data_IF_090258308038
#
_entry.id   IF_090258308038
#
_cell.length_a   1.000
_cell.length_b   1.000
_cell.length_c   1.000
_cell.angle_alpha   90.00
_cell.angle_beta   90.00
_cell.angle_gamma   90.00
#
_symmetry.space_group_name_H-M   'P 1'
#
loop_
_entity.id
_entity.type
_entity.pdbx_description
1 polymer ?
#
# COMPACT_ATOMS: atom_id res chain seq x y z
N UNK A 1 -24.28 4.86 6.54
CA UNK A 1 -22.50 5.32 6.05
C UNK A 1 -22.92 6.66 5.89
N UNK A 2 -21.90 7.44 6.21
CA UNK A 2 -21.67 8.86 5.53
C UNK A 2 -20.70 8.60 4.87
N UNK A 3 -21.42 10.03 3.74
CA UNK A 3 -20.53 10.40 2.47
C UNK A 3 -20.02 11.98 2.71
N UNK A 4 -18.84 12.17 2.79
CA UNK A 4 -18.51 13.73 3.25
C UNK A 4 -17.20 13.92 2.15
N UNK A 5 -17.32 15.40 1.91
CA UNK A 5 -16.50 15.71 0.94
C UNK A 5 -15.57 16.76 1.68
N UNK A 6 -15.59 17.31 2.51
CA UNK A 6 -14.79 18.24 3.03
C UNK A 6 -14.23 17.84 4.65
N UNK A 7 -13.20 18.67 5.11
CA UNK A 7 -12.65 18.48 6.49
C UNK A 7 -13.20 18.48 7.53
N UNK A 8 -13.99 19.71 7.53
CA UNK A 8 -14.77 20.15 8.28
C UNK A 8 -16.06 19.32 8.64
N UNK A 9 -16.48 18.78 7.70
CA UNK A 9 -17.92 17.79 7.56
C UNK A 9 -17.63 16.68 8.84
N UNK A 10 -16.23 15.92 7.82
CA UNK A 10 -15.72 15.04 8.80
C UNK A 10 -15.12 15.43 10.35
N UNK A 11 -15.04 16.23 10.69
CA UNK A 11 -14.30 17.06 11.87
C UNK A 11 -15.77 17.17 12.44
N UNK A 12 -16.89 17.52 11.96
CA UNK A 12 -18.16 17.43 13.12
C UNK A 12 -18.56 16.33 13.26
N UNK A 13 -18.81 15.02 12.13
CA UNK A 13 -19.30 14.06 12.64
C UNK A 13 -18.58 13.09 13.76
N UNK A 14 -16.85 13.16 13.23
CA UNK A 14 -16.30 12.68 14.32
C UNK A 14 -16.41 13.27 15.70
N UNK A 15 -16.36 14.48 15.50
CA UNK A 15 -16.69 14.95 17.71
C UNK A 15 -17.24 14.66 17.92
N UNK A 16 -18.32 14.07 17.91
CA UNK A 16 -19.61 13.19 18.55
C UNK A 16 -19.27 12.13 18.96
N UNK A 17 -18.08 11.74 18.34
CA UNK A 17 -17.99 9.94 18.85
C UNK A 17 -16.84 10.17 19.49
N UNK A 18 -15.86 11.04 19.61
CA UNK A 18 -14.38 11.18 20.39
C UNK A 18 -15.44 11.73 21.40
N UNK A 19 -16.29 12.68 21.77
CA UNK A 19 -16.97 13.32 23.30
C UNK A 19 -17.78 11.91 23.80
N UNK A 20 -17.59 11.18 23.48
CA UNK A 20 -18.00 9.32 23.90
C UNK A 20 -17.06 8.56 24.35
N UNK A 21 -16.02 8.67 23.95
CA UNK A 21 -14.73 8.23 23.92
C UNK A 21 -14.07 6.94 22.90
N UNK A 22 -14.90 6.62 22.23
CA UNK A 22 -14.66 6.02 20.84
C UNK A 22 -13.75 6.27 20.37
N UNK A 23 -13.43 5.30 19.88
CA UNK A 23 -11.99 4.68 19.05
C UNK A 23 -12.43 4.83 17.53
N UNK A 24 -11.84 5.59 16.89
CA UNK A 24 -11.83 5.99 15.16
C UNK A 24 -10.33 5.05 14.67
N UNK A 25 -10.80 4.48 13.98
CA UNK A 25 -10.12 4.07 12.78
C UNK A 25 -10.19 4.51 11.10
N UNK A 26 -8.92 4.32 10.81
CA UNK A 26 -9.00 4.96 9.23
C UNK A 26 -7.96 3.96 8.38
N UNK A 27 -8.48 3.94 7.23
CA UNK A 27 -8.12 3.16 5.84
C UNK A 27 -8.15 4.46 5.01
N UNK A 28 -6.87 4.48 4.40
CA UNK A 28 -6.54 5.61 3.54
C UNK A 28 -6.52 4.70 2.21
N UNK A 29 -7.11 4.80 1.19
CA UNK A 29 -7.48 4.76 -0.16
C UNK A 29 -7.21 5.21 -1.28
N UNK A 30 -7.13 5.26 -2.47
CA UNK A 30 -7.51 6.24 -3.54
C UNK A 30 -8.39 5.53 -4.26
N UNK A 31 -9.37 4.83 -3.71
CA UNK A 31 -10.63 4.44 -4.67
C UNK A 31 -10.69 3.00 -5.46
N UNK A 32 -11.38 2.63 -6.51
CA UNK A 32 -11.21 1.39 -7.32
C UNK A 32 -11.34 0.00 -6.04
N UNK A 33 -11.85 -0.06 -5.38
CA UNK A 33 -11.70 -0.41 -4.31
C UNK A 33 -11.77 -2.37 -4.84
N UNK A 34 -11.18 -2.79 -3.94
CA UNK A 34 -11.39 -4.80 -4.20
C UNK A 34 -11.36 -5.27 -2.86
N UNK A 35 -11.61 -6.84 -3.04
CA UNK A 35 -11.09 -7.76 -1.84
C UNK A 35 -9.78 -7.49 -0.56
N UNK A 36 -8.94 -6.87 -1.25
CA UNK A 36 -7.92 -6.49 -0.37
C UNK A 36 -7.83 -5.38 0.30
N UNK A 37 -8.86 -3.90 -0.39
CA UNK A 37 -9.05 -3.22 0.78
C UNK A 37 -10.23 -3.60 1.45
N UNK A 38 -11.38 -4.11 0.96
CA UNK A 38 -12.55 -4.86 2.35
C UNK A 38 -12.03 -5.78 3.11
N UNK A 39 -11.05 -6.37 2.97
CA UNK A 39 -9.96 -6.96 4.34
C UNK A 39 -9.62 -6.25 5.15
N UNK A 40 -9.44 -4.66 4.81
CA UNK A 40 -8.39 -3.67 5.68
C UNK A 40 -9.70 -3.05 6.57
N UNK A 41 -10.52 -2.80 5.67
CA UNK A 41 -11.98 -2.05 6.08
C UNK A 41 -12.95 -3.27 7.25
N UNK A 42 -12.86 -4.34 6.66
CA UNK A 42 -13.31 -5.13 7.91
C UNK A 42 -12.75 -5.05 9.29
N UNK A 43 -11.42 -5.38 8.85
CA UNK A 43 -10.35 -5.47 10.32
C UNK A 43 -10.96 -4.19 11.28
N UNK A 44 -10.53 -2.96 10.47
CA UNK A 44 -10.76 -1.38 10.68
C UNK A 44 -12.05 -1.50 11.49
N UNK A 45 -13.43 -2.39 11.20
CA UNK A 45 -14.41 -2.01 11.73
C UNK A 45 -14.24 -2.89 12.85
N UNK A 46 -13.60 -4.25 13.01
CA UNK A 46 -13.48 -4.86 14.22
C UNK A 46 -13.05 -4.64 15.01
N UNK A 47 -12.03 -3.48 15.06
CA UNK A 47 -11.16 -3.16 15.75
C UNK A 47 -11.50 -1.50 17.04
N UNK A 48 -12.34 -0.98 16.22
CA UNK A 48 -12.51 0.49 16.39
C UNK A 48 -14.28 0.50 16.92
N UNK A 49 -14.50 1.61 17.17
CA UNK A 49 -15.97 2.05 17.49
C UNK A 49 -16.82 2.52 15.78
N UNK A 50 -15.80 3.52 15.28
CA UNK A 50 -16.25 3.80 13.95
C UNK A 50 -14.83 3.57 12.96
N UNK A 51 -15.25 3.56 11.70
CA UNK A 51 -14.11 3.18 10.51
C UNK A 51 -14.38 4.62 9.84
N UNK A 52 -13.20 5.18 8.93
CA UNK A 52 -13.27 6.39 8.69
C UNK A 52 -12.12 5.68 7.37
N UNK A 53 -13.09 5.59 6.25
CA UNK A 53 -12.16 4.98 4.52
C UNK A 53 -12.00 6.01 4.23
N UNK A 54 -10.82 7.02 3.50
CA UNK A 54 -10.43 7.89 2.71
C UNK A 54 -10.54 7.23 1.05
N UNK A 55 -11.10 7.87 -0.07
CA UNK A 55 -11.35 7.48 -1.32
C UNK A 55 -10.55 8.95 -2.01
N UNK A 56 -9.78 8.68 -2.37
CA UNK A 56 -8.81 10.12 -3.09
C UNK A 56 -7.45 9.66 -3.53
N UNK A 57 -7.86 9.99 -4.99
CA UNK A 57 -6.42 9.85 -5.77
C UNK A 57 -5.63 11.05 -5.77
N UNK A 58 -4.72 10.79 -5.32
CA UNK A 58 -3.54 11.97 -4.50
C UNK A 58 -2.92 12.20 -5.72
N UNK A 59 -2.64 13.65 -6.36
CA UNK A 59 -1.48 13.55 -7.50
C UNK A 59 -0.63 13.83 -7.37
N UNK A 60 -0.27 14.26 -5.76
CA UNK A 60 1.72 14.68 -5.62
C UNK A 60 2.41 13.00 -5.55
N UNK A 61 1.61 12.19 -5.82
CA UNK A 61 2.35 10.71 -5.37
C UNK A 61 2.58 10.10 -6.91
N UNK A 62 2.04 10.28 -7.74
CA UNK A 62 2.07 9.87 -9.25
C UNK A 62 3.17 10.38 -9.96
N UNK A 63 4.19 9.66 -10.43
CA UNK A 63 5.50 9.97 -11.49
C UNK A 63 5.28 10.12 -12.73
N UNK A 64 4.44 9.11 -12.90
CA UNK A 64 3.90 9.34 -14.09
C UNK A 64 2.49 9.39 -14.75
N UNK A 65 1.86 10.65 -15.24
CA UNK A 65 0.74 11.51 -15.70
C UNK A 65 -0.36 10.51 -16.47
N UNK A 66 0.18 9.50 -17.05
CA UNK A 66 -0.83 8.69 -17.70
C UNK A 66 -1.20 7.53 -16.52
N UNK A 67 -0.38 7.01 -15.70
CA UNK A 67 -0.95 6.33 -14.52
C UNK A 67 -2.16 7.34 -14.02
N UNK A 68 -1.86 8.40 -13.53
CA UNK A 68 -2.62 9.13 -12.98
C UNK A 68 -3.73 8.95 -13.58
N UNK A 69 -4.10 9.72 -14.85
CA UNK A 69 -4.75 10.05 -15.89
C UNK A 69 -5.86 8.63 -15.94
N UNK A 70 -5.25 7.50 -15.85
CA UNK A 70 -5.59 6.08 -16.48
C UNK A 70 -5.99 5.59 -15.51
N UNK A 71 -6.05 6.11 -13.57
CA UNK A 71 -6.57 5.52 -12.59
C UNK A 71 -7.60 5.47 -12.05
N UNK A 72 -8.43 4.84 -12.07
CA UNK A 72 -9.64 4.30 -12.42
C UNK A 72 -10.85 5.33 -11.14
N UNK A 73 -11.61 5.75 -11.14
CA UNK A 73 -12.37 6.58 -10.45
C UNK A 73 -14.32 6.06 -9.92
N UNK A 74 -14.47 5.32 -9.25
CA UNK A 74 -15.93 3.99 -9.29
C UNK A 74 -16.06 4.43 -7.78
N UNK A 75 -16.80 5.58 -7.58
CA UNK A 75 -16.73 6.03 -6.01
C UNK A 75 -18.51 5.68 -5.15
N UNK A 76 -19.04 5.43 -6.68
CA UNK A 76 -20.17 4.98 -5.93
C UNK A 76 -20.32 3.66 -5.60
N UNK A 77 -19.52 2.61 -6.71
CA UNK A 77 -18.82 0.64 -6.56
C UNK A 77 -18.30 0.96 -4.90
N UNK A 78 -17.39 1.99 -5.01
CA UNK A 78 -16.43 1.56 -3.92
C UNK A 78 -17.46 2.38 -2.36
N UNK A 79 -18.59 2.84 -2.57
CA UNK A 79 -19.59 2.95 -1.42
C UNK A 79 -20.60 1.87 -0.96
N UNK A 80 -20.71 1.48 -2.31
CA UNK A 80 -21.32 0.04 -2.03
C UNK A 80 -20.85 -0.99 -1.86
N UNK A 81 -19.36 -0.88 -1.60
CA UNK A 81 -18.73 -2.21 -0.86
C UNK A 81 -18.13 -1.54 0.36
N UNK A 82 -17.99 -0.45 0.76
CA UNK A 82 -17.48 0.39 2.13
C UNK A 82 -18.96 0.08 2.77
N UNK A 83 -20.13 1.20 2.64
CA UNK A 83 -21.58 0.30 3.44
C UNK A 83 -21.52 -1.19 3.46
N UNK A 84 -21.50 -2.34 2.90
CA UNK A 84 -21.42 -3.30 3.23
C UNK A 84 -20.66 -4.07 4.10
N UNK A 85 -18.87 -3.57 3.81
CA UNK A 85 -18.25 -3.70 5.02
C UNK A 85 -18.06 -3.12 6.34
N UNK A 86 -19.38 -2.09 6.45
CA UNK A 86 -19.72 -1.73 7.83
C UNK A 86 -18.46 0.06 8.41
N UNK A 87 -18.25 0.63 7.32
CA UNK A 87 -17.87 1.66 7.47
C UNK A 87 -18.38 2.85 8.00
N UNK A 88 -18.38 3.92 8.71
CA UNK A 88 -19.17 5.00 9.56
C UNK A 88 -19.14 6.21 8.26
N UNK A 89 -17.66 6.15 7.67
CA UNK A 89 -17.86 7.28 6.88
C UNK A 89 -16.87 7.35 5.72
N UNK A 90 -17.04 7.74 4.79
CA UNK A 90 -16.69 7.72 3.59
C UNK A 90 -16.16 9.38 3.29
N UNK A 91 -14.57 9.26 3.11
CA UNK A 91 -13.98 10.78 3.30
C UNK A 91 -13.54 10.69 1.89
N UNK A 92 -14.07 11.51 0.76
CA UNK A 92 -14.44 11.80 -0.80
C UNK A 92 -13.72 13.15 -1.11
N UNK A 93 -12.56 13.68 -0.51
CA UNK A 93 -12.04 15.58 -0.47
C UNK A 93 -12.17 15.58 -2.11
N UNK A 94 -12.06 16.60 -2.56
CA UNK A 94 -11.57 16.97 -3.86
C UNK A 94 -10.12 17.36 -3.68
N UNK A 95 -9.45 17.59 -4.69
CA UNK A 95 -8.00 17.92 -4.72
C UNK A 95 -7.82 19.51 -3.93
N UNK A 96 -8.45 20.09 -4.71
CA UNK A 96 -8.80 21.91 -3.57
C UNK A 96 -8.91 21.96 -2.48
N UNK A 97 -9.58 20.44 -1.77
CA UNK A 97 -9.83 20.59 -0.25
C UNK A 97 -8.84 20.16 0.32
N UNK A 98 -7.93 19.16 -0.22
CA UNK A 98 -6.39 18.91 0.69
C UNK A 98 -5.11 19.62 0.22
N UNK A 99 -5.38 20.09 -1.07
CA UNK A 99 -4.16 21.32 -1.64
C UNK A 99 -4.72 22.15 -1.58
N UNK A 100 -5.41 23.35 -0.74
CA UNK A 100 -6.18 24.39 -1.25
C UNK A 100 -4.61 25.41 -1.49
N UNK A 101 -3.51 25.26 -1.09
CA UNK A 101 -2.51 25.50 -1.86
C UNK A 101 -1.09 24.39 -2.03
N UNK A 102 -0.05 24.90 -2.65
CA UNK A 102 0.94 23.88 -3.27
C UNK A 102 1.47 23.38 -1.76
N UNK A 103 1.73 21.92 -1.30
CA UNK A 103 2.28 21.77 -0.20
C UNK A 103 3.84 21.46 -0.53
N UNK A 104 4.83 21.96 -0.23
CA UNK A 104 6.20 22.82 0.22
C UNK A 104 6.75 21.58 1.15
N UNK A 105 5.84 21.00 1.76
CA UNK A 105 6.46 20.27 3.20
C UNK A 105 7.56 19.19 2.59
N UNK A 106 9.02 18.61 2.93
CA UNK A 106 9.68 17.63 2.35
C UNK A 106 10.17 16.64 3.36
N UNK A 107 9.44 15.34 3.08
CA UNK A 107 9.44 14.32 4.27
C UNK A 107 10.60 13.20 3.51
N UNK A 108 11.86 13.26 4.07
CA UNK A 108 12.57 12.33 3.81
C UNK A 108 12.49 11.32 5.26
N UNK A 109 13.29 9.68 4.55
CA UNK A 109 13.17 9.30 5.69
C UNK A 109 14.31 8.17 5.50
N UNK A 110 15.75 8.41 5.29
CA UNK A 110 16.81 8.08 4.31
C UNK A 110 17.30 6.50 5.41
N UNK A 111 17.49 5.42 5.48
CA UNK A 111 17.95 4.92 4.09
C UNK A 111 16.17 4.58 3.36
N UNK A 112 15.25 4.30 4.09
CA UNK A 112 13.83 3.84 3.36
C UNK A 112 12.95 4.38 2.31
N UNK A 113 13.55 5.69 2.07
CA UNK A 113 12.91 6.16 0.93
C UNK A 113 13.55 6.04 -0.35
N UNK A 114 14.94 5.91 -0.40
CA UNK A 114 15.93 5.90 -0.93
C UNK A 114 16.07 4.40 -1.72
N UNK A 115 15.66 3.76 -1.11
CA UNK A 115 15.88 2.03 -1.94
C UNK A 115 14.81 1.52 -2.78
N UNK A 116 14.95 0.49 -3.24
CA UNK A 116 13.77 -0.31 -3.94
C UNK A 116 12.46 0.68 -5.13
N UNK A 117 11.64 0.75 -4.53
CA UNK A 117 10.45 2.20 -5.21
C UNK A 117 11.02 3.36 -4.51
N UNK A 118 11.65 3.67 -3.77
CA UNK A 118 12.07 5.33 -3.83
C UNK A 118 13.67 5.76 -4.67
N UNK A 119 14.28 3.93 -5.29
CA UNK A 119 15.11 4.75 -6.20
C UNK A 119 14.28 4.51 -7.61
N UNK A 120 13.22 3.97 -7.98
CA UNK A 120 12.80 3.94 -9.22
C UNK A 120 11.39 4.81 -9.72
N UNK A 121 11.23 5.75 -8.11
CA UNK A 121 10.03 6.42 -8.30
C UNK A 121 10.74 8.08 -7.54
N UNK A 122 11.29 8.83 -7.83
CA UNK A 122 12.07 9.70 -7.07
C UNK A 122 10.48 10.80 -6.85
N UNK A 123 10.37 11.01 -5.52
CA UNK A 123 9.50 12.14 -4.82
C UNK A 123 8.34 11.20 -4.47
N UNK A 124 8.16 9.92 -5.14
CA UNK A 124 6.62 9.44 -4.74
C UNK A 124 6.62 9.28 -2.79
N UNK A 125 7.49 9.00 -2.39
CA UNK A 125 7.05 8.48 -0.40
C UNK A 125 6.64 10.28 -0.06
N UNK A 126 7.76 10.99 -0.60
CA UNK A 126 7.14 12.35 -0.44
C UNK A 126 5.68 12.98 -0.47
N UNK A 127 5.27 12.77 -1.62
CA UNK A 127 3.69 12.80 -1.97
C UNK A 127 2.90 12.04 -1.27
N UNK A 128 3.40 10.83 -0.52
CA UNK A 128 2.52 9.71 0.15
C UNK A 128 2.78 10.08 1.11
N UNK A 129 4.00 10.69 1.90
CA UNK A 129 3.75 11.21 3.17
C UNK A 129 3.05 12.65 3.23
N UNK A 130 2.99 13.47 2.31
CA UNK A 130 2.57 14.51 2.95
C UNK A 130 1.03 14.37 2.49
N UNK A 131 0.12 13.24 1.81
CA UNK A 131 -1.52 13.12 1.64
C UNK A 131 -1.65 12.43 2.99
N UNK A 132 -1.10 11.35 3.29
CA UNK A 132 -1.65 10.46 4.65
C UNK A 132 -1.17 11.33 5.85
N UNK A 133 -0.01 12.54 6.28
CA UNK A 133 0.16 13.40 7.49
C UNK A 133 -1.02 13.92 7.44
N UNK A 134 -1.91 14.59 6.25
CA UNK A 134 -2.90 15.76 6.01
C UNK A 134 -4.32 14.93 6.41
N UNK A 135 -4.35 13.19 5.69
CA UNK A 135 -5.37 12.49 6.28
C UNK A 135 -5.35 12.45 8.29
N UNK A 136 -4.22 12.14 8.53
CA UNK A 136 -4.10 11.75 9.84
C UNK A 136 -4.38 13.56 11.03
N UNK A 137 -4.48 14.22 10.43
CA UNK A 137 -4.57 15.44 10.89
C UNK A 137 -5.89 15.91 10.92
N UNK A 138 -6.95 15.55 9.62
CA UNK A 138 -7.89 16.05 9.63
C UNK A 138 -8.98 14.76 10.61
N UNK A 139 -8.54 12.98 10.20
CA UNK A 139 -9.20 12.00 10.99
C UNK A 139 -8.98 12.11 12.60
N UNK A 140 -7.64 12.25 12.54
CA UNK A 140 -6.71 11.92 13.83
C UNK A 140 -7.07 10.96 14.56
N UNK A 141 -7.01 9.61 13.72
CA UNK A 141 -7.22 8.06 14.18
C UNK A 141 -6.53 7.47 15.52
N UNK A 142 -7.16 7.46 16.01
CA UNK A 142 -6.42 5.72 17.39
C UNK A 142 -5.51 4.53 16.21
N UNK A 143 -6.00 4.33 14.99
CA UNK A 143 -4.97 3.18 14.57
C UNK A 143 -5.86 3.60 12.37
N UNK A 144 -4.76 3.45 12.31
CA UNK A 144 -4.46 3.64 10.82
C UNK A 144 -3.77 2.14 9.95
N UNK A 145 -4.89 1.43 9.07
CA UNK A 145 -4.58 0.45 8.56
C UNK A 145 -4.23 0.40 7.52
N UNK A 146 -2.77 -0.57 6.63
CA UNK A 146 -2.49 -0.36 5.61
C UNK A 146 -1.75 -1.91 5.27
N UNK A 147 -1.81 -1.78 3.82
CA UNK A 147 -1.79 -3.36 3.39
C UNK A 147 -0.39 -3.91 3.91
N UNK A 148 0.11 -4.84 3.95
CA UNK A 148 1.60 -5.28 3.35
C UNK A 148 2.02 -5.52 2.41
N UNK A 149 1.15 -5.39 1.35
CA UNK A 149 1.56 -5.34 -0.51
C UNK A 149 2.35 -4.05 -0.63
N UNK A 150 2.20 -2.83 -0.38
CA UNK A 150 3.12 -1.96 -0.36
C UNK A 150 3.76 -1.48 0.57
N UNK A 151 4.93 -3.19 1.02
CA UNK A 151 5.95 -3.03 2.08
C UNK A 151 6.35 -1.79 2.63
N UNK A 152 7.49 -0.93 1.52
CA UNK A 152 8.35 -0.18 1.25
C UNK A 152 7.14 1.64 2.22
N UNK A 153 6.18 1.11 1.42
CA UNK A 153 5.21 2.48 1.96
C UNK A 153 4.72 2.12 3.34
N UNK A 154 4.39 0.92 4.03
CA UNK A 154 4.19 0.55 5.40
C UNK A 154 5.62 0.95 6.59
N UNK A 155 6.71 0.56 6.14
CA UNK A 155 7.63 0.89 6.81
C UNK A 155 8.13 2.56 6.81
N UNK A 156 7.87 3.07 5.54
CA UNK A 156 8.14 4.75 5.63
C UNK A 156 6.74 5.58 6.56
N UNK A 157 5.60 4.90 6.42
CA UNK A 157 4.38 5.75 7.42
C UNK A 157 4.68 5.71 9.02
N UNK A 158 5.34 3.76 9.16
CA UNK A 158 5.51 4.00 10.80
C UNK A 158 7.01 4.75 10.90
N UNK A 159 7.75 5.26 10.42
CA UNK A 159 9.10 5.63 10.66
C UNK A 159 8.50 7.36 10.40
N UNK A 160 7.13 7.96 9.69
CA UNK A 160 6.55 9.02 9.77
C UNK A 160 5.93 9.48 10.81
N UNK A 161 5.13 7.96 11.37
CA UNK A 161 4.48 8.34 12.81
C UNK A 161 5.32 8.55 14.08
N UNK A 162 6.17 7.87 13.84
CA UNK A 162 7.27 8.00 15.26
C UNK A 162 8.05 8.99 15.03
N UNK A 163 8.56 9.41 13.39
CA UNK A 163 9.38 11.03 13.81
C UNK A 163 8.44 12.11 14.12
N UNK A 164 7.50 12.09 13.68
CA UNK A 164 6.45 12.80 13.77
C UNK A 164 5.42 13.27 15.21
N UNK A 165 5.86 12.32 15.70
CA UNK A 165 5.42 11.95 17.26
C UNK A 165 4.11 11.98 16.92
N UNK A 166 2.91 11.64 16.63
CA UNK A 166 1.53 10.88 16.22
C UNK A 166 1.29 9.64 17.06
N UNK A 167 0.05 10.30 17.65
CA UNK A 167 -0.21 9.26 18.83
C UNK A 167 -1.33 7.95 18.33
N UNK A 168 -0.92 7.53 16.98
CA UNK A 168 -1.60 6.41 16.30
C UNK A 168 -0.85 5.10 16.16
N UNK A 169 -1.79 4.08 16.13
CA UNK A 169 -1.07 3.09 15.98
C UNK A 169 -0.77 2.41 14.47
N UNK A 170 -0.16 1.88 13.88
CA UNK A 170 -0.46 1.73 12.12
C UNK A 170 0.04 0.36 12.11
N UNK A 171 -1.14 -0.42 11.88
CA UNK A 171 -1.82 -1.55 11.43
C UNK A 171 -1.37 -2.34 10.04
N UNK A 172 -0.25 -3.31 10.22
CA UNK A 172 -0.14 -4.11 8.96
C UNK A 172 -1.06 -4.74 8.48
N UNK A 173 -1.95 -4.70 7.30
CA UNK A 173 -2.83 -6.34 6.68
C UNK A 173 -2.03 -6.96 5.79
N UNK A 174 -2.38 -8.48 6.42
CA UNK A 174 -1.62 -9.65 5.49
C UNK A 174 -2.08 -9.15 3.86
N UNK A 175 -1.24 -9.80 2.42
CA UNK A 175 -1.67 -9.59 1.25
C UNK A 175 -2.57 -10.51 0.91
N UNK A 176 -3.63 -9.64 0.09
CA UNK A 176 -4.85 -10.40 0.19
C UNK A 176 -4.39 -10.99 -1.65
N UNK A 177 -5.09 -12.16 -1.69
CA UNK A 177 -4.36 -12.84 -3.39
C UNK A 177 -6.03 -13.18 -4.02
N UNK A 178 -5.85 -13.19 -5.17
CA UNK A 178 -6.78 -13.81 -5.93
C UNK A 178 -6.48 -15.85 -5.51
N UNK A 179 -7.57 -16.33 -5.75
CA UNK A 179 -7.42 -17.37 -5.89
C UNK A 179 -6.35 -18.29 -6.52
N UNK A 180 -5.75 -18.07 -7.87
CA UNK A 180 -4.63 -18.34 -8.41
C UNK A 180 -3.24 -17.97 -7.38
N UNK A 181 -3.72 -16.84 -6.82
CA UNK A 181 -2.06 -16.05 -6.38
C UNK A 181 -1.95 -14.89 -6.51
N UNK A 182 -2.25 -14.64 -7.68
CA UNK A 182 -2.14 -12.97 -7.82
C UNK A 182 -2.49 -12.25 -7.05
N UNK A 183 -1.73 -11.12 -6.36
CA UNK A 183 -1.55 -10.37 -5.32
C UNK A 183 -2.70 -9.18 -6.39
N UNK A 184 -3.72 -9.13 -4.83
CA UNK A 184 -4.48 -8.08 -5.56
C UNK A 184 -4.59 -6.90 -5.76
N UNK A 185 -4.47 -5.91 -7.03
CA UNK A 185 -4.15 -4.43 -7.16
C UNK A 185 -5.37 -3.82 -8.46
N UNK A 186 -5.89 -3.21 -7.47
CA UNK A 186 -6.62 -2.20 -8.83
C UNK A 186 -5.93 -2.12 -9.99
N UNK A 187 -4.73 -2.00 -10.04
CA UNK A 187 -4.17 -2.02 -11.39
C UNK A 187 -4.26 -3.32 -12.22
N UNK A 188 -4.59 -4.81 -11.88
CA UNK A 188 -4.58 -5.82 -12.56
C UNK A 188 -6.00 -5.61 -13.60
N UNK A 189 -7.12 -4.87 -13.38
CA UNK A 189 -8.12 -4.61 -14.48
C UNK A 189 -7.45 -3.95 -15.61
N UNK A 190 -6.69 -3.22 -15.67
CA UNK A 190 -5.71 -2.82 -16.65
C UNK A 190 -5.10 -3.82 -17.88
N UNK A 191 -4.84 -5.33 -16.91
CA UNK A 191 -4.07 -6.00 -17.85
C UNK A 191 -4.74 -6.67 -18.76
N UNK A 192 -4.82 -7.39 -19.94
CA UNK A 192 -5.69 -7.99 -21.03
C UNK A 192 -5.52 -9.80 -20.12
N UNK A 193 -6.55 -10.03 -20.93
CA UNK A 193 -6.88 -12.07 -21.01
C UNK A 193 -4.79 -12.76 -20.87
N UNK A 194 -4.00 -12.77 -21.73
CA UNK A 194 -3.12 -12.78 -21.72
C UNK A 194 -2.19 -12.75 -20.48
N UNK A 195 -1.96 -11.06 -20.40
CA UNK A 195 -1.31 -10.42 -19.86
C UNK A 195 -1.71 -10.99 -18.11
N UNK A 196 -2.91 -11.21 -17.64
CA UNK A 196 -3.52 -11.80 -16.79
C UNK A 196 -2.67 -12.87 -16.16
N UNK A 197 -2.85 -13.88 -17.52
CA UNK A 197 -2.02 -15.18 -16.94
C UNK A 197 -0.44 -15.14 -17.20
N UNK A 198 0.06 -14.35 -17.60
CA UNK A 198 1.97 -14.45 -17.34
C UNK A 198 1.73 -13.57 -15.98
N UNK A 199 1.26 -12.67 -15.40
CA UNK A 199 1.29 -11.94 -14.42
C UNK A 199 1.51 -13.13 -13.20
N UNK A 200 0.57 -14.21 -13.35
CA UNK A 200 0.84 -15.21 -12.33
C UNK A 200 2.50 -15.69 -11.88
N UNK A 201 3.33 -15.80 -12.79
CA UNK A 201 4.49 -16.08 -12.36
C UNK A 201 4.85 -15.23 -11.81
N UNK A 202 4.83 -14.32 -10.94
CA UNK A 202 5.21 -13.33 -10.55
C UNK A 202 5.00 -13.61 -8.61
N UNK A 203 3.61 -14.07 -8.30
CA UNK A 203 3.22 -15.13 -6.68
C UNK A 203 4.14 -16.10 -7.29
N UNK A 204 3.92 -17.38 -7.99
CA UNK A 204 4.31 -18.58 -8.10
C UNK A 204 5.35 -18.23 -7.86
N UNK A 205 6.73 -17.83 -8.42
CA UNK A 205 8.34 -17.77 -8.26
C UNK A 205 8.45 -17.43 -6.99
N UNK A 206 7.56 -16.37 -6.50
CA UNK A 206 7.92 -15.67 -5.21
C UNK A 206 7.60 -17.08 -4.25
N UNK A 207 6.34 -17.64 -3.95
CA UNK A 207 6.27 -19.24 -3.57
C UNK A 207 7.15 -20.10 -3.71
N UNK A 208 7.53 -20.48 -4.71
CA UNK A 208 8.43 -21.42 -5.04
C UNK A 208 9.92 -20.99 -4.63
N UNK A 209 10.15 -19.87 -4.43
CA UNK A 209 11.77 -19.07 -4.06
C UNK A 209 11.71 -19.89 -2.49
N UNK A 210 10.45 -18.82 -2.02
CA UNK A 210 10.12 -19.29 -0.39
C UNK A 210 11.02 -20.81 0.22
N UNK A 211 10.26 -21.58 -0.92
CA UNK A 211 10.69 -23.02 -0.69
C UNK A 211 12.48 -23.60 -0.76
N UNK A 212 12.83 -22.72 -2.04
CA UNK A 212 13.95 -22.82 -2.67
C UNK A 212 15.14 -22.27 -1.48
N UNK A 213 15.00 -21.45 -0.80
CA UNK A 213 15.88 -21.02 0.02
C UNK A 213 16.00 -21.43 1.44
N UNK A 214 15.13 -22.65 1.58
CA UNK A 214 15.75 -23.48 3.00
C UNK A 214 16.58 -23.79 2.93
N UNK A 215 17.46 -24.05 1.50
CA UNK A 215 18.62 -24.94 1.49
C UNK A 215 19.95 -24.43 0.38
N UNK A 216 19.15 -23.08 0.17
CA UNK A 216 20.65 -21.90 -0.67
C UNK A 216 20.60 -20.79 0.32
N UNK A 217 21.43 -20.12 -0.40
CA UNK A 217 21.94 -18.92 -0.11
C UNK A 217 20.62 -17.69 -0.32
N UNK A 218 21.17 -16.45 -0.03
CA UNK A 218 20.41 -15.30 -0.38
C UNK A 218 20.73 -15.00 -2.17
N UNK A 219 22.14 -15.19 -2.06
CA UNK A 219 22.46 -14.90 -3.23
C UNK A 219 21.63 -15.49 -4.93
N UNK A 220 21.82 -17.05 -4.27
CA UNK A 220 21.63 -18.35 -5.26
C UNK A 220 19.66 -18.14 -5.18
N UNK A 221 19.25 -17.47 -4.36
CA UNK A 221 17.57 -17.33 -3.86
C UNK A 221 17.06 -16.24 -4.89
N UNK A 222 18.26 -15.42 -4.89
CA UNK A 222 18.02 -13.74 -5.76
C UNK A 222 18.13 -13.98 -7.11
N UNK A 223 18.86 -14.94 -7.29
CA UNK A 223 19.36 -15.30 -9.09
C UNK A 223 18.03 -16.30 -9.57
N UNK A 224 17.49 -17.14 -9.06
CA UNK A 224 16.63 -17.83 -8.68
C UNK A 224 15.54 -16.92 -9.28
N UNK A 225 14.62 -15.79 -8.96
CA UNK A 225 13.89 -15.08 -8.47
C UNK A 225 13.81 -14.52 -9.84
N UNK A 226 15.07 -13.72 -9.99
CA UNK A 226 15.60 -13.23 -11.34
C UNK A 226 15.67 -14.29 -12.56
N UNK A 227 16.04 -15.08 -12.74
CA UNK A 227 15.96 -15.99 -13.97
C UNK A 227 14.62 -16.40 -14.50
N UNK A 228 14.15 -16.78 -13.33
CA UNK A 228 12.53 -17.01 -13.31
C UNK A 228 11.89 -16.30 -14.30
N UNK A 229 11.68 -15.13 -13.80
CA UNK A 229 10.94 -13.74 -14.11
C UNK A 229 11.58 -13.25 -15.69
N UNK A 230 13.38 -13.37 -15.54
CA UNK A 230 13.55 -12.97 -16.77
C UNK A 230 12.87 -13.59 -18.01
N UNK A 231 12.96 -15.08 -17.84
CA UNK A 231 12.55 -15.96 -19.02
C UNK A 231 10.93 -15.98 -19.41
N UNK A 232 9.74 -15.43 -18.38
CA UNK A 232 8.80 -15.43 -18.52
C UNK A 232 8.50 -14.51 -19.56
N UNK A 233 7.14 -15.05 -20.32
CA UNK A 233 6.64 -13.95 -21.86
C UNK A 233 6.00 -13.26 -20.82
N UNK A 234 6.35 -12.01 -21.55
CA UNK A 234 5.15 -10.78 -21.44
C UNK A 234 5.73 -9.42 -20.06
N UNK A 235 7.18 -10.53 -19.16
CA UNK A 235 7.29 -9.90 -17.98
C UNK A 235 8.58 -9.30 -18.51
N UNK A 236 8.85 -8.22 -17.61
CA UNK A 236 10.41 -7.61 -17.79
C UNK A 236 10.37 -6.91 -16.36
N UNK A 237 11.51 -7.87 -15.28
CA UNK A 237 12.08 -7.31 -14.54
C UNK A 237 12.46 -6.06 -14.20
N UNK A 238 12.32 -4.98 -13.13
CA UNK A 238 12.19 -4.00 -12.53
C UNK A 238 13.56 -4.35 -11.76
N UNK A 239 13.47 -4.91 -10.84
CA UNK A 239 13.83 -5.40 -9.47
C UNK A 239 13.26 -6.48 -8.77
N UNK A 240 14.28 -7.03 -7.97
CA UNK A 240 13.86 -8.32 -6.90
C UNK A 240 15.00 -7.89 -5.78
N UNK A 241 14.93 -7.70 -4.55
CA UNK A 241 15.60 -7.13 -3.53
C UNK A 241 15.14 -8.03 -1.72
N UNK A 242 16.22 -9.00 -1.81
CA UNK A 242 16.41 -9.60 -0.50
C UNK A 242 16.61 -8.56 0.22
N UNK A 243 15.77 -8.00 1.64
CA UNK A 243 16.02 -7.08 2.08
C UNK A 243 15.67 -7.78 3.82
N UNK A 244 15.97 -6.59 5.20
CA UNK A 244 15.58 -7.08 6.23
C UNK A 244 14.48 -6.07 6.08
N UNK A 245 13.44 -6.53 7.02
CA UNK A 245 12.11 -6.01 6.61
C UNK A 245 11.83 -4.91 7.58
N UNK A 246 12.92 -4.62 8.38
CA UNK A 246 12.78 -2.99 9.57
C UNK A 246 13.46 -1.91 8.64
N UNK A 247 15.13 -2.16 8.34
CA UNK A 247 15.55 -1.31 7.41
C UNK A 247 15.49 -1.22 6.05
N UNK A 248 14.83 -2.27 5.75
CA UNK A 248 15.01 -2.21 4.19
C UNK A 248 16.23 -2.30 3.53
N UNK A 249 17.29 -2.65 4.17
CA UNK A 249 18.77 -2.92 3.33
C UNK A 249 18.89 -4.75 3.13
N UNK A 250 19.58 -4.76 2.07
CA UNK A 250 19.96 -5.50 1.31
C UNK A 250 20.39 -6.33 2.35
N UNK A 251 19.90 -7.65 2.22
CA UNK A 251 20.79 -9.31 3.08
C UNK A 251 21.95 -9.82 2.41
N UNK A 252 23.12 -9.78 2.83
CA UNK A 252 23.48 -11.13 2.10
C UNK A 252 23.69 -12.67 2.59
N UNK A 253 23.39 -12.81 4.20
CA UNK A 253 23.11 -13.97 3.94
C UNK A 253 21.61 -13.88 5.06
N UNK A 254 21.24 -15.01 5.33
CA UNK A 254 19.74 -15.27 5.96
C UNK A 254 19.95 -14.96 7.47
N UNK A 255 21.20 -14.96 8.44
CA UNK A 255 21.25 -14.83 9.49
C UNK A 255 21.87 -13.53 9.77
N UNK A 256 21.68 -12.27 8.85
CA UNK A 256 21.55 -10.95 8.68
C UNK A 256 20.71 -10.49 9.38
N UNK A 257 19.74 -11.36 9.66
CA UNK A 257 18.15 -10.52 10.17
C UNK A 257 17.35 -11.72 10.55
N UNK A 258 16.19 -11.37 11.59
CA UNK A 258 15.27 -12.41 11.90
C UNK A 258 14.27 -11.99 11.22
N UNK A 259 14.55 -10.78 10.28
CA UNK A 259 13.13 -10.35 9.57
C UNK A 259 13.38 -10.14 8.04
N UNK A 260 13.12 -11.07 7.24
CA UNK A 260 13.43 -11.56 5.75
C UNK A 260 12.81 -11.00 4.84
N UNK A 261 12.42 -9.93 3.90
CA UNK A 261 11.54 -9.87 2.83
C UNK A 261 12.27 -9.97 1.72
N UNK A 262 11.06 -10.43 0.68
CA UNK A 262 11.63 -10.31 -0.75
C UNK A 262 10.85 -9.34 -1.11
N UNK A 263 10.84 -8.47 -1.81
CA UNK A 263 10.46 -7.52 -2.75
C UNK A 263 10.27 -7.41 -4.31
N UNK A 264 9.18 -7.63 -4.61
CA UNK A 264 9.76 -7.78 -6.69
C UNK A 264 8.83 -6.66 -7.03
N UNK A 265 9.64 -5.85 -8.26
CA UNK A 265 8.32 -5.22 -9.30
C UNK A 265 8.66 -5.30 -10.37
N UNK A 266 7.79 -5.95 -11.44
CA UNK A 266 7.81 -6.60 -12.36
C UNK A 266 6.75 -5.92 -13.52
N UNK A 267 6.91 -4.86 -15.18
CA UNK A 267 6.18 -4.96 -15.85
C UNK A 267 5.65 -5.90 -16.23
N UNK A 268 4.35 -5.95 -16.53
CA UNK A 268 3.56 -7.07 -17.33
C UNK A 268 2.30 -6.30 -18.05
N UNK A 269 3.62 -6.24 -19.49
CA UNK A 269 3.02 -5.42 -20.70
C UNK A 269 3.69 -4.00 -20.35
N UNK A 270 2.54 -2.96 -20.28
CA UNK A 270 2.35 -1.41 -19.87
C UNK A 270 2.16 -1.70 -18.28
N UNK A 271 1.89 -2.50 -17.46
CA UNK A 271 1.19 -2.35 -16.40
C UNK A 271 2.58 -2.88 -15.18
N UNK A 272 2.69 -1.99 -14.04
CA UNK A 272 3.92 -2.43 -13.40
C UNK A 272 3.04 -3.04 -11.95
N UNK A 273 3.49 -3.82 -12.08
CA UNK A 273 3.06 -4.86 -10.80
C UNK A 273 4.30 -4.86 -9.44
N UNK A 274 3.61 -4.50 -8.55
CA UNK A 274 4.49 -4.98 -7.08
C UNK A 274 3.79 -5.89 -6.39
N UNK A 275 4.72 -6.81 -6.01
CA UNK A 275 4.41 -8.26 -4.75
C UNK A 275 5.26 -8.42 -3.50
N UNK A 276 4.95 -8.82 -3.03
CA UNK A 276 6.66 -9.18 -2.16
C UNK A 276 6.08 -10.87 -1.38
N UNK A 277 7.31 -10.91 -0.71
CA UNK A 277 7.02 -12.39 0.30
C UNK A 277 8.11 -12.54 1.78
N UNK A 278 7.47 -13.37 2.65
CA UNK A 278 8.60 -12.99 3.81
C UNK A 278 9.02 -14.63 3.64
N UNK A 279 10.53 -14.61 3.99
CA UNK A 279 11.27 -15.38 4.30
C UNK A 279 11.18 -16.15 5.36
N UNK A 280 11.36 -14.87 6.21
CA UNK A 280 11.71 -15.14 7.75
C UNK A 280 11.21 -13.91 8.81
N UNK A 281 10.39 -14.80 9.65
CA UNK A 281 9.60 -13.57 11.06
C UNK A 281 10.06 -14.03 11.99
#
# INVERSE_FOLDING_TARGET
>A
MEIVHTIKDLQAGLSALRAQGKKVGLVPTMGALHAGHASLVKRCVAENDAAVVSVFVNPTQFNDKNDLEKYPRTLDADCVLLEACGAAFVFAPSVAEMYPEPDMRQFSYAPLDTVMEGAFRPGHFNGVCQIVSKLFDAVKPDRAYFGEKDFQQLAIIREMVRQMNYSLEIVGCPIIREEDGLALSSRNARLSVEERKNALKISQTLFESRTFAASHTVAETQKFVEDAITVAPGLRLEYFELVDGNTLQKIANWEDTAYAVGCITVFCGEVRLIDNIKYKE
#
